data_IF_322343163529
#
_entry.id   IF_322343163529
#
_cell.length_a   1.000
_cell.length_b   1.000
_cell.length_c   1.000
_cell.angle_alpha   90.00
_cell.angle_beta   90.00
_cell.angle_gamma   90.00
#
_symmetry.space_group_name_H-M   'P 1'
#
loop_
_entity.id
_entity.type
_entity.pdbx_description
1 polymer ?
#
# COMPACT_ATOMS: atom_id res chain seq x y z
N UNK A 1 1.02 28.56 -1.01
CA UNK A 1 1.13 28.47 -0.20
C UNK A 1 2.52 27.93 0.29
N UNK A 2 3.03 28.37 1.57
CA UNK A 2 4.36 28.22 1.74
C UNK A 2 4.01 26.88 2.95
N UNK A 3 5.41 26.42 2.92
CA UNK A 3 5.45 24.98 4.11
C UNK A 3 5.88 25.71 5.49
N UNK A 4 5.06 25.75 6.52
CA UNK A 4 6.13 25.89 7.58
C UNK A 4 6.49 24.64 8.38
N UNK A 5 7.58 24.51 8.08
CA UNK A 5 8.09 23.01 8.85
C UNK A 5 8.13 22.69 10.11
N UNK A 6 7.78 24.41 11.28
CA UNK A 6 7.83 24.02 12.44
C UNK A 6 6.37 23.73 12.90
N UNK A 7 5.57 24.35 12.38
CA UNK A 7 4.17 24.51 12.74
C UNK A 7 3.68 22.71 11.78
N UNK A 8 4.21 22.64 11.08
CA UNK A 8 3.88 21.35 9.99
C UNK A 8 2.34 21.50 9.63
N UNK A 9 2.33 22.65 8.82
CA UNK A 9 1.58 23.35 7.85
C UNK A 9 1.59 23.99 6.44
N UNK A 10 0.76 24.16 5.60
CA UNK A 10 0.77 25.08 4.82
C UNK A 10 -0.04 26.42 4.86
N UNK A 11 0.62 27.24 4.69
CA UNK A 11 -0.08 28.58 5.14
C UNK A 11 0.23 29.58 3.60
N UNK A 12 -1.11 30.51 3.22
CA UNK A 12 -1.30 31.51 2.20
C UNK A 12 -0.26 32.53 2.94
N UNK A 13 0.64 33.35 2.26
CA UNK A 13 1.11 34.87 2.97
C UNK A 13 0.19 36.05 2.35
N UNK A 14 -0.50 35.41 1.09
CA UNK A 14 -1.47 36.87 0.66
C UNK A 14 -2.11 37.32 1.80
N UNK A 15 -2.41 38.71 2.42
CA UNK A 15 -2.58 39.14 3.31
C UNK A 15 -4.37 39.00 3.18
N UNK A 16 -5.37 39.23 1.99
CA UNK A 16 -6.29 38.48 1.89
C UNK A 16 -6.71 37.14 1.90
N UNK A 17 -5.82 36.26 2.09
CA UNK A 17 -6.45 35.22 2.38
C UNK A 17 -5.95 34.25 3.74
N UNK A 18 -4.49 34.49 3.49
CA UNK A 18 -3.88 34.08 4.89
C UNK A 18 -4.68 32.29 5.57
N UNK A 19 -5.15 31.47 4.40
CA UNK A 19 -5.31 30.40 4.66
C UNK A 19 -4.36 29.15 5.29
N UNK A 20 -4.74 28.02 5.97
CA UNK A 20 -3.28 27.41 6.75
C UNK A 20 -4.51 26.22 6.74
N UNK A 21 -3.52 24.70 6.03
CA UNK A 21 -3.83 23.58 5.84
C UNK A 21 -2.45 22.88 6.56
N UNK A 22 -3.11 21.88 7.89
CA UNK A 22 -2.05 21.00 8.41
C UNK A 22 -1.44 19.59 7.30
N UNK A 23 -0.63 19.65 7.50
CA UNK A 23 0.19 18.50 6.73
C UNK A 23 -0.46 16.97 6.53
N UNK A 24 -1.18 16.43 7.92
CA UNK A 24 -1.89 15.55 8.13
C UNK A 24 -3.08 15.74 8.18
N UNK A 25 -3.58 17.05 7.21
CA UNK A 25 -5.20 17.09 6.95
C UNK A 25 -5.79 16.72 6.14
N UNK A 26 -6.73 15.53 5.85
CA UNK A 26 -7.41 15.14 4.52
C UNK A 26 -6.83 14.01 4.05
N UNK A 27 -5.86 13.31 4.60
CA UNK A 27 -5.19 12.13 4.04
C UNK A 27 -4.82 11.16 4.94
N UNK A 28 -3.94 9.77 3.80
CA UNK A 28 -4.20 8.68 5.26
C UNK A 28 -3.13 8.49 6.64
N UNK A 29 -2.54 9.77 6.77
CA UNK A 29 -1.62 10.29 7.96
C UNK A 29 -2.44 10.90 8.90
N UNK A 30 -3.50 11.53 8.97
CA UNK A 30 -4.25 12.19 9.71
C UNK A 30 -4.66 11.61 11.15
N UNK A 31 -5.05 10.28 11.19
CA UNK A 31 -5.18 10.13 12.70
C UNK A 31 -3.79 9.62 13.39
N UNK A 32 -2.44 9.93 12.80
CA UNK A 32 -0.98 9.71 13.01
C UNK A 32 -0.70 9.86 13.83
N UNK A 33 -0.12 9.33 15.41
CA UNK A 33 0.95 10.53 16.73
C UNK A 33 1.54 10.52 16.43
N UNK A 34 2.30 9.49 15.44
CA UNK A 34 3.69 9.73 14.86
C UNK A 34 3.91 11.17 14.66
N UNK A 35 5.51 11.85 14.29
CA UNK A 35 6.04 12.97 14.35
C UNK A 35 6.22 12.56 12.54
N UNK A 36 6.18 14.23 11.61
CA UNK A 36 6.15 14.04 10.66
C UNK A 36 7.53 13.35 9.96
N UNK A 37 8.34 14.26 10.57
CA UNK A 37 10.05 13.25 10.25
C UNK A 37 10.43 12.37 10.79
N UNK A 38 9.70 11.38 11.45
CA UNK A 38 9.59 9.66 11.68
C UNK A 38 8.61 8.98 11.14
N UNK A 39 7.32 9.83 10.19
CA UNK A 39 6.62 9.20 9.00
C UNK A 39 7.54 9.38 7.77
N UNK A 40 8.47 10.35 7.33
CA UNK A 40 9.33 10.32 6.33
C UNK A 40 10.37 9.40 6.06
N UNK A 41 10.83 8.90 7.93
CA UNK A 41 11.57 7.96 7.43
C UNK A 41 11.32 6.68 8.04
N UNK A 42 9.76 6.45 8.30
CA UNK A 42 9.54 5.18 7.96
C UNK A 42 8.95 4.50 6.55
N UNK A 43 8.53 5.30 5.69
CA UNK A 43 8.44 5.60 4.53
C UNK A 43 9.74 5.37 3.45
N UNK A 44 10.90 5.76 4.04
CA UNK A 44 11.92 5.43 3.36
C UNK A 44 12.81 4.23 3.82
N UNK A 45 12.48 4.10 4.87
CA UNK A 45 12.71 2.92 5.92
C UNK A 45 12.17 1.52 5.23
N UNK A 46 11.04 1.29 5.00
CA UNK A 46 10.17 0.63 4.19
C UNK A 46 10.47 0.21 2.93
N UNK A 47 10.74 1.29 2.04
CA UNK A 47 10.92 1.30 0.80
C UNK A 47 12.24 0.48 0.53
N UNK A 48 13.34 0.45 1.44
CA UNK A 48 14.89 -0.26 1.75
C UNK A 48 14.26 -1.68 2.48
N UNK A 49 13.26 -1.90 2.92
CA UNK A 49 13.03 -3.07 3.55
C UNK A 49 13.73 -3.42 4.99
N UNK A 50 14.26 -2.33 5.30
CA UNK A 50 14.45 -1.41 7.19
C UNK A 50 13.29 -1.65 8.06
N UNK A 51 12.48 -1.80 7.77
CA UNK A 51 10.88 -1.65 9.08
C UNK A 51 10.63 -2.85 10.12
N UNK A 52 12.06 -3.20 10.21
CA UNK A 52 11.94 -4.52 11.50
C UNK A 52 11.24 -3.76 12.91
N UNK A 53 10.55 -4.67 13.59
CA UNK A 53 10.31 -4.20 14.93
C UNK A 53 11.27 -3.72 15.89
N UNK A 54 12.60 -4.78 15.33
CA UNK A 54 13.81 -3.92 16.57
C UNK A 54 14.12 -3.31 15.86
N UNK A 55 14.59 -2.47 14.51
CA UNK A 55 14.60 -1.77 14.09
C UNK A 55 14.25 -0.44 14.44
N UNK A 56 12.93 -0.60 14.25
CA UNK A 56 12.25 0.32 14.38
C UNK A 56 11.60 1.19 15.90
N UNK A 57 12.09 0.09 16.83
CA UNK A 57 11.98 0.40 18.00
C UNK A 57 13.43 0.78 18.76
N UNK A 58 14.77 0.26 18.37
CA UNK A 58 15.45 1.33 18.35
C UNK A 58 15.65 2.62 18.28
N UNK A 59 15.55 2.86 16.28
CA UNK A 59 15.47 3.97 15.93
C UNK A 59 14.69 5.18 16.59
N UNK A 60 13.59 4.77 16.63
CA UNK A 60 12.52 5.82 16.23
C UNK A 60 11.62 5.40 18.11
N UNK A 61 12.09 4.41 19.00
CA UNK A 61 11.00 4.21 20.12
C UNK A 61 9.71 4.18 19.84
N UNK A 62 9.43 3.17 18.83
CA UNK A 62 8.41 2.65 18.26
C UNK A 62 7.99 1.58 19.13
N UNK A 63 6.50 1.41 19.57
CA UNK A 63 5.95 0.19 20.11
C UNK A 63 5.97 -0.56 18.67
N UNK A 64 5.84 -1.85 19.07
CA UNK A 64 5.46 -3.77 17.98
C UNK A 64 4.48 -3.34 17.60
N UNK A 65 2.82 -2.76 18.01
CA UNK A 65 1.92 -2.63 17.39
C UNK A 65 2.11 -1.29 16.50
N UNK A 66 2.42 -0.36 16.68
CA UNK A 66 2.37 0.86 15.90
C UNK A 66 3.34 0.56 14.81
N UNK A 67 4.92 -0.23 15.09
CA UNK A 67 5.44 -0.57 13.71
C UNK A 67 4.58 -1.77 13.39
N UNK A 68 3.90 -2.72 13.34
CA UNK A 68 2.91 -3.52 12.54
C UNK A 68 1.65 -2.59 11.75
N UNK A 69 1.42 -1.84 12.91
CA UNK A 69 -0.35 -0.96 11.68
C UNK A 69 0.71 -0.08 10.71
N UNK A 70 1.68 0.54 10.78
CA UNK A 70 2.49 1.46 10.06
C UNK A 70 2.79 0.68 8.86
N UNK A 71 3.61 -0.82 8.63
CA UNK A 71 3.80 -1.71 7.95
C UNK A 71 2.68 -2.13 7.04
N UNK A 72 1.53 -2.21 7.79
CA UNK A 72 0.16 -2.61 6.99
C UNK A 72 -0.34 -1.04 6.27
N UNK A 73 -0.04 0.12 6.60
CA UNK A 73 -0.06 0.96 5.90
C UNK A 73 0.34 1.18 4.85
N UNK A 74 1.16 1.20 4.37
CA UNK A 74 2.11 1.11 3.71
C UNK A 74 1.87 -0.01 2.64
N UNK A 75 1.65 -1.22 2.91
CA UNK A 75 0.81 -1.96 1.85
C UNK A 75 -0.29 -1.67 1.17
N UNK A 76 -1.45 -0.58 2.12
CA UNK A 76 -2.59 -0.43 1.70
C UNK A 76 -2.27 0.90 0.70
N UNK A 77 -1.32 1.52 1.20
CA UNK A 77 -1.05 2.45 -0.14
C UNK A 77 -0.66 2.30 -1.46
N UNK A 78 0.30 0.87 -1.18
CA UNK A 78 0.81 0.36 -2.35
C UNK A 78 -0.54 -0.73 -3.61
N UNK A 79 -1.06 -1.10 -2.64
CA UNK A 79 -2.27 -1.90 -3.16
C UNK A 79 -3.40 -0.75 -3.64
N UNK A 80 -4.00 0.56 -2.99
CA UNK A 80 -4.69 1.93 -3.73
C UNK A 80 -3.95 2.19 -4.65
N UNK A 81 -2.41 2.41 -4.65
CA UNK A 81 -1.82 2.68 -6.08
C UNK A 81 -1.97 1.68 -7.08
N UNK A 82 -1.89 0.21 -6.96
CA UNK A 82 -2.03 -0.48 -7.94
C UNK A 82 -3.29 -0.32 -8.20
N UNK A 83 -4.70 -0.41 -7.92
CA UNK A 83 -5.74 -0.06 -7.52
C UNK A 83 -6.30 0.94 -8.68
N UNK A 84 -5.37 1.89 -8.89
CA UNK A 84 -5.89 2.92 -9.68
C UNK A 84 -5.63 2.67 -10.97
N UNK A 85 -4.87 1.87 -11.21
CA UNK A 85 -4.19 1.34 -12.82
C UNK A 85 -5.66 0.32 -13.35
N UNK A 86 -6.27 1.26 -14.23
CA UNK A 86 -7.29 0.41 -15.33
C UNK A 86 -7.15 0.31 -16.59
N UNK A 87 -6.04 0.39 -16.90
CA UNK A 87 -4.92 -0.12 -18.22
C UNK A 87 -4.61 -1.47 -18.36
N UNK A 88 -4.65 -2.21 -19.30
CA UNK A 88 -4.07 -3.46 -19.48
C UNK A 88 -2.61 -3.56 -19.78
N UNK A 89 -2.14 -4.19 -18.68
CA UNK A 89 -0.73 -4.28 -18.84
C UNK A 89 0.19 -5.41 -19.64
N UNK A 90 1.28 -4.97 -20.15
CA UNK A 90 1.87 -5.40 -21.28
C UNK A 90 1.46 -5.22 -22.25
N UNK A 91 1.47 -5.73 -23.18
CA UNK A 91 1.30 -5.97 -24.98
C UNK A 91 2.50 -6.43 -25.85
N UNK A 92 2.56 -6.14 -26.90
CA UNK A 92 3.29 -6.72 -28.09
C UNK A 92 4.76 -7.03 -27.58
N UNK A 93 5.35 -8.00 -27.47
CA UNK A 93 6.76 -8.25 -27.36
C UNK A 93 6.78 -7.93 -25.32
N UNK A 94 5.63 -7.89 -24.45
CA UNK A 94 6.04 -8.38 -23.05
C UNK A 94 5.58 -9.02 -22.26
N UNK A 95 6.32 -9.83 -21.41
CA UNK A 95 6.16 -10.97 -21.00
C UNK A 95 4.81 -10.80 -19.00
N UNK A 96 3.61 -11.03 -19.17
CA UNK A 96 3.21 -10.65 -18.19
C UNK A 96 3.29 -12.42 -17.37
N UNK A 97 3.70 -11.59 -16.24
CA UNK A 97 3.94 -13.02 -15.23
C UNK A 97 2.37 -13.28 -14.44
N UNK A 98 1.44 -13.85 -14.41
CA UNK A 98 0.34 -14.64 -13.41
C UNK A 98 0.94 -15.08 -12.15
N UNK A 99 0.08 -15.11 -11.60
CA UNK A 99 -0.34 -15.84 -9.60
C UNK A 99 -1.60 -15.99 -9.78
N UNK A 100 -1.67 -17.08 -9.14
CA UNK A 100 -2.55 -17.35 -8.02
C UNK A 100 -2.76 -17.56 -6.76
N UNK A 101 -3.01 -17.02 -5.41
CA UNK A 101 -2.90 -17.11 -4.03
C UNK A 101 -3.89 -17.19 -3.90
N UNK A 102 -4.22 -18.40 -2.64
CA UNK A 102 -5.70 -18.61 -1.95
C UNK A 102 -5.15 -17.97 -0.35
N UNK A 103 -5.57 -16.54 0.05
CA UNK A 103 -5.77 -16.57 1.15
C UNK A 103 -6.88 -17.27 2.11
N UNK A 104 -5.79 -17.54 3.48
CA UNK A 104 -6.79 -18.28 4.84
C UNK A 104 -6.98 -20.18 4.28
N UNK A 105 -5.84 -20.68 4.12
CA UNK A 105 -5.69 -22.34 4.35
C UNK A 105 -5.85 -22.79 5.25
N UNK A 106 -6.70 -23.77 5.92
CA UNK A 106 -6.27 -24.74 6.76
C UNK A 106 -4.61 -25.28 6.87
N UNK A 107 -4.01 -24.99 8.07
CA UNK A 107 -2.79 -25.56 8.24
C UNK A 107 -3.00 -27.14 8.75
N UNK A 108 -2.54 -28.03 7.89
CA UNK A 108 -2.85 -29.38 8.11
C UNK A 108 -3.93 -29.91 8.02
N UNK A 109 -5.16 -29.43 7.24
CA UNK A 109 -6.46 -29.92 7.08
C UNK A 109 -7.28 -29.94 8.64
N UNK A 110 -6.81 -29.16 9.78
CA UNK A 110 -7.26 -28.96 10.77
C UNK A 110 -7.54 -27.87 11.34
N UNK A 111 -8.44 -27.52 12.34
CA UNK A 111 -9.37 -26.58 12.89
C UNK A 111 -10.44 -26.03 12.15
N UNK A 112 -10.64 -24.35 12.32
CA UNK A 112 -11.69 -23.97 11.95
C UNK A 112 -11.74 -24.18 10.13
N UNK A 113 -12.85 -23.93 9.99
CA UNK A 113 -13.30 -23.00 8.08
C UNK A 113 -13.13 -21.91 8.68
N UNK A 114 -12.29 -21.04 8.01
CA UNK A 114 -12.33 -19.52 7.91
C UNK A 114 -12.98 -19.35 6.30
N UNK A 115 -13.62 -18.27 5.52
CA UNK A 115 -14.13 -17.60 4.60
C UNK A 115 -12.69 -18.22 3.87
N UNK A 116 -12.59 -18.37 2.58
CA UNK A 116 -11.62 -18.58 1.80
C UNK A 116 -11.34 -17.41 0.86
N UNK A 117 -10.39 -16.66 0.41
CA UNK A 117 -10.48 -15.55 -0.67
C UNK A 117 -9.20 -16.12 -1.68
N UNK A 118 -9.40 -16.17 -2.83
CA UNK A 118 -8.65 -16.10 -4.13
C UNK A 118 -8.20 -14.84 -4.09
N UNK A 119 -6.72 -14.53 -4.24
CA UNK A 119 -6.55 -13.16 -4.94
C UNK A 119 -5.70 -13.80 -6.39
N UNK A 120 -5.94 -13.18 -7.46
CA UNK A 120 -5.37 -13.13 -8.51
C UNK A 120 -4.39 -11.94 -9.10
N UNK A 121 -3.25 -12.26 -9.23
CA UNK A 121 -2.35 -10.63 -10.07
C UNK A 121 -1.49 -11.16 -10.84
N UNK A 122 -1.09 -10.04 -11.84
CA UNK A 122 -0.34 -10.26 -12.72
C UNK A 122 1.11 -9.03 -12.61
N UNK A 123 2.58 -9.34 -13.11
CA UNK A 123 3.39 -8.25 -13.47
C UNK A 123 3.78 -8.66 -14.44
N UNK A 124 3.84 -7.38 -15.30
CA UNK A 124 4.44 -7.18 -16.95
C UNK A 124 6.05 -6.80 -16.16
N UNK A 125 7.32 -7.85 -16.69
CA UNK A 125 8.52 -8.03 -16.49
C UNK A 125 8.82 -6.28 -16.84
N UNK A 126 8.23 -6.01 -17.87
CA UNK A 126 9.21 -4.69 -18.83
C UNK A 126 8.90 -3.49 -18.44
N UNK A 127 7.26 -3.19 -17.62
CA UNK A 127 6.39 -2.15 -17.05
C UNK A 127 6.78 -1.60 -15.74
N UNK A 128 6.98 -3.04 -15.35
CA UNK A 128 6.47 -3.25 -14.05
C UNK A 128 5.27 -2.93 -13.31
N UNK A 129 4.41 -2.86 -14.67
CA UNK A 129 2.86 -2.22 -13.81
C UNK A 129 2.72 -4.17 -13.77
N UNK A 130 1.21 -3.86 -12.63
CA UNK A 130 1.00 -5.06 -12.34
C UNK A 130 -0.34 -4.65 -11.30
N UNK A 131 -1.50 -6.00 -11.80
CA UNK A 131 -2.50 -5.65 -11.22
C UNK A 131 -3.11 -6.67 -9.67
N UNK A 132 -3.62 -6.42 -9.38
CA UNK A 132 -4.06 -7.51 -7.88
C UNK A 132 -5.75 -7.82 -7.45
N UNK A 133 -6.11 -8.25 -7.96
CA UNK A 133 -7.91 -8.65 -8.13
C UNK A 133 -8.13 -9.27 -7.14
N UNK A 134 -9.22 -9.36 -6.39
CA UNK A 134 -9.92 -10.67 -5.22
C UNK A 134 -10.85 -11.06 -6.36
N UNK A 135 -10.62 -12.60 -6.85
CA UNK A 135 -11.46 -13.11 -7.17
C UNK A 135 -12.37 -14.56 -6.23
N UNK A 136 -13.73 -15.13 -6.79
CA UNK A 136 -14.59 -16.15 -5.67
C UNK A 136 -13.69 -17.43 -6.14
N UNK A 137 -13.04 -17.42 -7.16
CA UNK A 137 -12.45 -18.71 -7.77
C UNK A 137 -11.40 -18.56 -8.74
N UNK A 138 -11.03 -19.87 -8.74
CA UNK A 138 -9.84 -19.94 -10.10
C UNK A 138 -9.88 -20.64 -11.21
N UNK A 139 -11.33 -20.50 -11.13
CA UNK A 139 -11.68 -21.34 -12.59
C UNK A 139 -11.21 -20.63 -14.36
N UNK A 140 -11.26 -21.00 -15.31
CA UNK A 140 -11.44 -20.75 -16.52
C UNK A 140 -12.50 -19.13 -16.94
N UNK A 141 -13.25 -19.32 -16.54
CA UNK A 141 -14.66 -18.37 -16.82
C UNK A 141 -14.30 -17.43 -15.68
N UNK A 142 -13.58 -17.63 -14.99
CA UNK A 142 -13.65 -16.16 -13.51
C UNK A 142 -11.93 -15.39 -14.48
N UNK A 143 -10.65 -16.30 -14.59
CA UNK A 143 -10.05 -15.44 -14.53
C UNK A 143 -9.60 -14.94 -16.05
N UNK A 144 -9.99 -15.69 -17.31
CA UNK A 144 -9.89 -15.45 -18.63
C UNK A 144 -10.16 -13.75 -19.10
N UNK A 145 -11.55 -13.35 -18.61
CA UNK A 145 -12.09 -12.23 -18.46
C UNK A 145 -10.78 -11.15 -17.95
N UNK A 146 -10.52 -11.46 -17.14
CA UNK A 146 -9.87 -10.47 -16.54
C UNK A 146 -8.12 -10.33 -17.25
N UNK A 147 -7.58 -11.77 -17.78
CA UNK A 147 -6.15 -11.38 -18.43
C UNK A 147 -6.93 -11.03 -19.21
N UNK A 148 -7.89 -11.15 -20.21
CA UNK A 148 -7.77 -10.08 -21.39
C UNK A 148 -8.12 -8.57 -21.17
N UNK A 149 -8.52 -8.31 -20.26
CA UNK A 149 -8.84 -6.56 -20.08
C UNK A 149 -7.96 -6.38 -18.94
N UNK A 150 -7.43 -6.73 -18.24
CA UNK A 150 -5.86 -6.44 -17.00
C UNK A 150 -4.70 -6.71 -17.61
#
# INVERSE_FOLDING_TARGET
>A
MVLDTQRGQWRCHLRSCRAEKGLKTNNWIQSAKVKLPTIVHLIYGWAHELTSVEFCKHEFGMSKSTVVDWNNFMRVVCVWKISQGDSKIGGVGCIVEIDESLFVRRKNNAGRILPQQWVFGGICRETNECFVICVPDRLENTLMPIICER
#
